data_IF_209720086940
#
_entry.id   IF_209720086940
#
_cell.length_a   1.000
_cell.length_b   1.000
_cell.length_c   1.000
_cell.angle_alpha   90.00
_cell.angle_beta   90.00
_cell.angle_gamma   90.00
#
_symmetry.space_group_name_H-M   'P 1'
#
loop_
_entity.id
_entity.type
_entity.pdbx_description
1 polymer ?
#
# COMPACT_ATOMS: atom_id res chain seq x y z
N UNK A 1 15.52 6.67 13.79
CA UNK A 1 16.09 5.13 13.54
C UNK A 1 15.50 3.99 12.62
N UNK A 2 15.16 4.07 11.43
CA UNK A 2 14.32 2.63 11.07
C UNK A 2 15.35 1.46 11.03
N UNK A 3 15.05 0.98 11.73
CA UNK A 3 15.28 -0.60 11.63
C UNK A 3 14.95 -0.89 10.40
N UNK A 4 15.65 -1.20 9.61
CA UNK A 4 15.63 -1.86 7.97
C UNK A 4 15.58 -3.06 8.15
N UNK A 5 14.20 -3.51 8.08
CA UNK A 5 14.51 -5.25 7.66
C UNK A 5 15.10 -5.70 6.76
N UNK A 6 16.45 -6.02 7.20
CA UNK A 6 17.62 -6.88 6.60
C UNK A 6 17.27 -7.48 5.54
N UNK A 7 16.08 -8.62 5.61
CA UNK A 7 15.95 -9.31 4.58
C UNK A 7 15.11 -8.58 3.95
N UNK A 8 14.51 -7.20 3.59
CA UNK A 8 14.18 -6.62 2.29
C UNK A 8 15.69 -5.82 1.82
N UNK A 9 16.24 -5.49 2.62
CA UNK A 9 17.97 -5.04 1.79
C UNK A 9 18.37 -5.82 1.31
N UNK A 10 18.36 -7.90 1.67
CA UNK A 10 18.95 -8.78 0.66
C UNK A 10 18.06 -8.89 -0.23
N UNK A 11 16.99 -8.26 -0.89
CA UNK A 11 16.33 -8.63 -2.06
C UNK A 11 16.34 -10.18 -1.77
N UNK A 12 15.75 -10.47 -1.35
CA UNK A 12 15.26 -12.24 -1.19
C UNK A 12 13.68 -11.74 -1.48
N UNK A 13 13.19 -13.02 -2.09
CA UNK A 13 11.62 -13.32 -2.48
C UNK A 13 10.96 -13.38 -0.82
N UNK A 14 9.39 -13.54 -1.02
CA UNK A 14 8.81 -13.95 -0.11
C UNK A 14 9.01 -15.04 0.85
N UNK A 15 9.40 -16.05 0.20
CA UNK A 15 9.92 -16.90 1.03
C UNK A 15 11.75 -17.10 1.74
N UNK A 16 12.58 -16.20 1.03
CA UNK A 16 13.64 -16.13 1.47
C UNK A 16 13.74 -14.86 2.33
N UNK A 17 12.53 -14.15 2.61
CA UNK A 17 12.68 -13.49 3.74
C UNK A 17 11.75 -13.70 5.03
N UNK A 18 10.85 -14.56 4.86
CA UNK A 18 10.12 -15.38 5.84
C UNK A 18 11.37 -16.07 6.57
N UNK A 19 12.07 -17.05 5.56
CA UNK A 19 12.83 -17.88 6.08
C UNK A 19 14.13 -16.98 6.84
N UNK A 20 14.63 -16.21 6.66
CA UNK A 20 15.49 -15.24 7.31
C UNK A 20 14.67 -14.68 8.54
N UNK A 21 13.91 -13.99 8.27
CA UNK A 21 13.38 -13.55 9.50
C UNK A 21 12.54 -14.35 10.58
N UNK A 22 12.28 -15.95 10.55
CA UNK A 22 12.32 -17.32 11.65
C UNK A 22 13.36 -17.10 12.19
N UNK A 23 14.50 -17.54 11.53
CA UNK A 23 16.33 -17.58 12.13
C UNK A 23 16.65 -17.07 12.51
N UNK A 24 16.59 -15.35 12.17
CA UNK A 24 17.10 -14.28 13.17
C UNK A 24 16.42 -13.77 13.61
N UNK A 25 14.82 -13.10 12.97
CA UNK A 25 14.15 -12.28 14.39
C UNK A 25 13.28 -12.50 15.24
N UNK A 26 13.23 -13.63 15.03
CA UNK A 26 12.30 -14.74 16.05
C UNK A 26 13.16 -15.34 17.49
N UNK A 27 14.28 -15.46 17.54
CA UNK A 27 14.91 -15.96 18.09
C UNK A 27 15.48 -14.34 19.47
N UNK A 28 15.41 -13.27 18.57
CA UNK A 28 15.66 -11.85 19.30
C UNK A 28 14.32 -11.48 20.03
N UNK A 29 13.38 -11.87 18.84
CA UNK A 29 12.17 -11.25 19.68
C UNK A 29 11.52 -12.04 21.05
N UNK A 30 12.08 -13.30 21.18
CA UNK A 30 11.95 -14.18 22.30
C UNK A 30 12.43 -13.36 23.49
N UNK A 31 13.73 -13.57 22.86
CA UNK A 31 14.70 -13.11 24.21
C UNK A 31 14.12 -11.82 24.56
N UNK A 32 13.70 -10.78 24.04
CA UNK A 32 13.29 -9.19 23.84
C UNK A 32 11.89 -9.19 24.44
N UNK A 33 11.28 -10.19 24.78
CA UNK A 33 9.87 -10.81 24.86
C UNK A 33 9.93 -11.07 26.68
N UNK A 34 11.17 -11.83 26.65
CA UNK A 34 11.38 -12.52 27.90
C UNK A 34 11.80 -11.27 28.88
N UNK A 35 12.63 -10.96 28.61
CA UNK A 35 13.43 -9.37 28.83
C UNK A 35 12.21 -8.58 29.57
N UNK A 36 11.16 -8.18 28.39
CA UNK A 36 10.43 -7.24 28.94
C UNK A 36 9.05 -7.15 29.96
N UNK A 37 9.19 -8.82 29.87
CA UNK A 37 8.26 -9.08 31.43
C UNK A 37 9.36 -9.52 32.60
N UNK A 38 10.59 -9.56 32.35
CA UNK A 38 11.25 -9.71 33.92
C UNK A 38 11.41 -7.87 33.95
N UNK A 39 11.37 -6.96 33.29
CA UNK A 39 11.82 -5.31 33.41
C UNK A 39 10.37 -4.72 34.03
N UNK A 40 9.18 -5.96 33.57
CA UNK A 40 8.18 -5.10 34.04
C UNK A 40 7.84 -5.56 35.73
N UNK A 41 8.62 -6.10 36.26
CA UNK A 41 8.25 -6.60 37.58
C UNK A 41 9.07 -5.45 38.55
N UNK A 42 10.19 -5.19 37.81
CA UNK A 42 11.53 -4.34 38.29
C UNK A 42 10.70 -2.74 38.55
N UNK A 43 10.29 -2.40 37.10
CA UNK A 43 10.28 -1.03 37.03
C UNK A 43 8.89 -0.40 38.42
N UNK A 44 9.26 0.99 38.01
CA UNK A 44 7.99 1.71 38.75
C UNK A 44 6.57 1.74 38.52
N UNK A 45 5.73 1.56 39.31
CA UNK A 45 3.89 1.54 38.76
C UNK A 45 3.48 2.82 37.68
N UNK A 46 3.07 2.94 37.58
CA UNK A 46 2.99 4.32 36.18
C UNK A 46 4.36 4.99 35.83
N UNK A 47 5.33 4.88 36.12
CA UNK A 47 6.43 5.36 34.86
C UNK A 47 6.34 5.15 33.60
N UNK A 48 7.23 6.31 33.02
CA UNK A 48 7.47 6.31 31.81
C UNK A 48 7.89 4.49 30.69
N UNK A 49 8.58 4.14 31.47
CA UNK A 49 9.50 2.99 31.36
C UNK A 49 8.06 2.02 31.27
N UNK A 50 7.11 2.02 32.31
CA UNK A 50 6.46 1.31 32.70
C UNK A 50 5.18 1.11 31.94
N UNK A 51 5.11 2.30 31.34
CA UNK A 51 4.08 2.38 30.12
C UNK A 51 4.22 2.18 28.64
N UNK A 52 5.50 2.27 28.46
CA UNK A 52 6.48 1.54 27.05
C UNK A 52 6.55 -0.08 27.35
N UNK A 53 6.91 -0.39 28.54
CA UNK A 53 6.93 -2.13 28.45
C UNK A 53 5.06 -2.81 28.44
N UNK A 54 4.20 -1.93 29.12
CA UNK A 54 2.80 -2.68 29.18
C UNK A 54 2.55 -2.14 27.70
N UNK A 55 2.71 -1.00 26.89
CA UNK A 55 2.75 -0.77 25.47
C UNK A 55 2.92 -2.32 24.39
N UNK A 56 4.18 -2.30 24.69
CA UNK A 56 4.93 -3.43 24.15
C UNK A 56 4.20 -4.67 24.47
N UNK A 57 4.12 -5.48 25.86
CA UNK A 57 3.67 -6.59 26.08
C UNK A 57 2.12 -5.96 25.81
N UNK A 58 1.16 -5.49 25.15
CA UNK A 58 -0.32 -5.48 25.42
C UNK A 58 -0.37 -5.84 23.93
N UNK A 59 0.56 -5.45 22.99
CA UNK A 59 0.42 -5.57 21.70
C UNK A 59 1.53 -6.23 21.02
N UNK A 60 2.07 -7.26 21.82
CA UNK A 60 3.04 -8.26 21.37
C UNK A 60 2.98 -8.72 20.07
N UNK A 61 1.85 -9.75 19.97
CA UNK A 61 1.28 -10.44 19.25
C UNK A 61 0.93 -9.44 17.77
N UNK A 62 0.28 -8.43 17.41
CA UNK A 62 0.17 -7.36 16.21
C UNK A 62 2.14 -6.88 16.18
N UNK A 63 3.00 -6.41 17.18
CA UNK A 63 3.85 -6.25 17.02
C UNK A 63 4.90 -7.16 15.99
N UNK A 64 5.00 -8.58 16.47
CA UNK A 64 5.83 -9.65 15.86
C UNK A 64 4.51 -10.05 14.64
N UNK A 65 3.80 -9.91 13.71
CA UNK A 65 2.96 -10.81 13.12
C UNK A 65 3.74 -10.51 11.78
N UNK A 66 4.65 -9.49 11.39
CA UNK A 66 5.47 -9.32 9.92
C UNK A 66 6.35 -10.93 10.51
N UNK A 67 6.26 -11.36 11.25
CA UNK A 67 6.98 -12.88 11.10
C UNK A 67 6.30 -13.85 11.03
N UNK A 68 5.61 -13.55 10.06
CA UNK A 68 4.36 -14.61 10.26
C UNK A 68 4.69 -15.39 8.31
N UNK A 69 4.42 -14.37 8.08
CA UNK A 69 4.70 -14.17 6.39
C UNK A 69 6.02 -13.15 5.56
N UNK A 70 6.54 -13.65 4.52
CA UNK A 70 7.12 -12.51 3.84
C UNK A 70 6.77 -11.08 3.35
N UNK A 71 5.62 -11.37 2.86
CA UNK A 71 4.87 -11.12 1.82
C UNK A 71 4.70 -8.99 3.39
N UNK A 72 4.44 -9.35 4.55
CA UNK A 72 4.63 -8.60 5.44
C UNK A 72 5.32 -7.53 5.39
N UNK A 73 5.16 -6.38 5.45
CA UNK A 73 6.08 -4.98 5.49
C UNK A 73 6.52 -5.04 7.14
N UNK A 74 7.20 -4.12 7.56
CA UNK A 74 7.75 -4.34 9.36
C UNK A 74 7.54 -2.99 9.18
N UNK A 75 7.15 -2.21 8.15
CA UNK A 75 6.69 -1.01 8.13
C UNK A 75 5.89 -0.36 7.91
N UNK A 76 5.10 0.95 8.38
CA UNK A 76 4.06 1.15 7.88
C UNK A 76 3.78 2.63 6.70
N UNK A 77 5.04 3.05 6.46
CA UNK A 77 5.10 3.30 5.06
C UNK A 77 4.39 3.91 4.16
N UNK A 78 3.59 2.93 4.00
CA UNK A 78 2.86 3.06 3.00
C UNK A 78 1.25 3.90 3.48
N UNK A 79 0.62 3.18 4.23
CA UNK A 79 0.00 4.00 5.07
C UNK A 79 -0.13 4.82 5.45
N UNK A 80 0.87 5.49 5.64
CA UNK A 80 1.74 6.71 6.44
C UNK A 80 1.36 8.08 5.13
N UNK A 81 1.65 7.25 4.24
CA UNK A 81 2.04 8.27 2.32
C UNK A 81 0.53 8.58 2.11
N UNK A 82 -0.40 7.96 2.76
CA UNK A 82 -2.15 7.86 1.85
C UNK A 82 -2.50 9.06 2.67
N UNK A 83 -2.26 8.69 4.30
CA UNK A 83 -2.94 9.28 5.38
C UNK A 83 -1.94 10.66 5.14
N UNK A 84 -0.62 11.34 4.82
CA UNK A 84 -0.69 12.55 4.37
C UNK A 84 -0.83 13.14 3.50
N UNK A 85 -1.28 12.49 2.31
CA UNK A 85 -1.60 13.39 1.68
C UNK A 85 -3.29 14.12 1.68
N UNK A 86 -4.06 13.31 2.44
CA UNK A 86 -5.22 13.43 3.49
C UNK A 86 -5.05 14.90 4.29
N UNK A 87 -3.75 14.87 4.95
CA UNK A 87 -3.62 15.59 6.04
C UNK A 87 -3.40 16.74 5.68
N UNK A 88 -1.97 16.91 4.41
CA UNK A 88 -1.75 18.04 3.40
C UNK A 88 -3.27 18.74 2.62
N UNK A 89 -3.58 17.71 2.23
CA UNK A 89 -5.14 18.65 1.62
C UNK A 89 -6.27 19.47 2.32
N UNK A 90 -5.85 18.52 3.54
CA UNK A 90 -7.10 19.12 4.75
C UNK A 90 -6.39 20.99 4.96
N UNK A 91 -5.49 21.08 4.68
CA UNK A 91 -4.99 22.36 4.97
C UNK A 91 -5.27 23.05 3.90
N UNK A 92 -6.02 22.51 2.58
CA UNK A 92 -6.32 23.17 1.27
C UNK A 92 -7.70 23.53 1.65
N UNK A 93 -8.45 22.41 2.34
CA UNK A 93 -10.16 22.18 2.10
C UNK A 93 -10.63 23.04 3.12
N UNK A 94 -9.94 23.06 4.41
CA UNK A 94 -10.49 23.38 5.54
C UNK A 94 -11.20 22.52 6.28
N UNK A 95 -12.36 22.13 6.21
CA UNK A 95 -13.21 21.21 6.10
C UNK A 95 -14.00 20.27 5.32
N UNK A 96 -14.92 19.30 5.55
CA UNK A 96 -15.27 17.98 4.44
C UNK A 96 -17.14 19.38 4.94
N UNK A 97 -17.49 19.61 3.82
CA UNK A 97 -19.08 20.14 3.75
C UNK A 97 -20.04 19.54 4.03
N UNK A 98 -19.88 18.03 4.45
CA UNK A 98 -21.35 17.10 4.59
C UNK A 98 -20.44 15.95 4.30
N UNK A 99 -21.38 15.19 5.48
CA UNK A 99 -21.05 13.56 5.40
C UNK A 99 -20.52 13.06 4.05
N UNK A 100 -22.04 12.93 3.25
CA UNK A 100 -21.85 12.64 2.21
C UNK A 100 -20.78 13.11 0.95
N UNK A 101 -20.55 14.21 1.17
CA UNK A 101 -19.15 14.93 0.45
C UNK A 101 -17.97 14.10 1.08
N UNK A 102 -17.74 14.03 2.38
CA UNK A 102 -16.46 13.34 2.91
C UNK A 102 -16.79 11.78 2.06
N UNK A 103 -17.77 11.32 2.29
CA UNK A 103 -17.56 9.56 1.70
C UNK A 103 -17.37 9.70 0.21
N UNK A 104 -17.77 10.27 -0.66
CA UNK A 104 -17.62 10.76 -2.01
C UNK A 104 -16.23 11.39 -2.20
N UNK A 105 -15.33 12.18 -1.45
CA UNK A 105 -14.25 12.67 -1.25
C UNK A 105 -13.12 10.96 -0.96
N UNK A 106 -13.27 10.05 0.18
CA UNK A 106 -12.76 8.99 0.57
C UNK A 106 -12.67 7.71 -0.48
N UNK A 107 -14.13 7.93 -1.31
CA UNK A 107 -13.83 6.55 -2.39
C UNK A 107 -12.82 7.31 -3.47
N UNK A 108 -13.06 8.74 -3.89
CA UNK A 108 -12.42 9.13 -4.93
C UNK A 108 -10.78 9.35 -4.83
N UNK A 109 -10.38 9.40 -2.97
CA UNK A 109 -8.84 9.52 -3.20
C UNK A 109 -8.56 7.81 -2.79
N UNK A 110 -9.61 6.96 -2.52
CA UNK A 110 -9.11 5.39 -2.41
C UNK A 110 -8.58 4.93 -4.09
N UNK A 111 -9.80 5.50 -4.90
CA UNK A 111 -8.99 4.73 -7.04
C UNK A 111 -7.90 5.64 -6.95
N UNK A 112 -8.01 7.10 -6.59
CA UNK A 112 -6.58 7.90 -6.78
C UNK A 112 -5.25 7.26 -7.06
N UNK A 113 -5.24 6.95 -5.44
CA UNK A 113 -4.08 6.72 -4.69
C UNK A 113 -4.23 5.18 -5.21
N UNK A 114 -4.75 4.14 -5.53
CA UNK A 114 -4.42 2.91 -6.15
C UNK A 114 -3.61 2.99 -7.74
N UNK A 115 -4.42 4.00 -8.08
CA UNK A 115 -3.66 4.57 -9.58
C UNK A 115 -2.23 4.56 -9.56
N UNK A 116 -2.11 5.63 -8.17
CA UNK A 116 -0.74 6.05 -8.11
C UNK A 116 0.03 4.80 -8.16
N UNK A 117 -0.14 4.20 -6.93
CA UNK A 117 0.41 2.73 -6.48
C UNK A 117 0.82 1.71 -8.26
N UNK A 118 -0.17 1.86 -8.88
CA UNK A 118 -0.27 0.88 -9.85
C UNK A 118 0.57 1.66 -11.13
N UNK A 119 0.72 3.34 -11.10
CA UNK A 119 1.45 3.44 -12.15
C UNK A 119 0.60 3.66 -13.45
N UNK A 120 -0.67 3.82 -12.72
CA UNK A 120 -2.17 4.37 -13.73
C UNK A 120 -2.08 5.57 -13.85
N UNK A 121 -2.42 6.35 -14.78
CA UNK A 121 -3.10 7.83 -14.94
C UNK A 121 -4.15 8.21 -14.66
N UNK A 122 -4.27 8.81 -13.36
CA UNK A 122 -5.63 8.92 -12.49
C UNK A 122 -6.87 9.10 -13.12
N UNK A 123 -6.52 10.56 -14.30
CA UNK A 123 -7.89 11.28 -14.62
C UNK A 123 -8.16 10.64 -16.26
N UNK A 124 -6.99 9.84 -16.99
CA UNK A 124 -6.97 8.57 -18.28
C UNK A 124 -8.05 7.52 -17.28
N UNK A 125 -7.79 7.07 -16.23
CA UNK A 125 -8.77 6.11 -15.27
C UNK A 125 -10.05 6.78 -15.26
N UNK A 126 -10.22 7.46 -14.36
CA UNK A 126 -11.40 8.17 -14.50
C UNK A 126 -12.11 8.68 -15.01
N UNK A 127 -11.87 8.94 -16.29
CA UNK A 127 -12.43 9.24 -17.34
C UNK A 127 -13.23 7.84 -18.35
N UNK A 128 -12.43 7.39 -18.06
CA UNK A 128 -12.81 6.01 -18.94
C UNK A 128 -14.08 5.30 -18.41
N UNK A 129 -13.52 5.19 -17.05
CA UNK A 129 -14.51 4.52 -15.97
C UNK A 129 -15.96 5.03 -15.66
N UNK A 130 -15.83 6.71 -15.44
CA UNK A 130 -16.99 7.53 -15.25
C UNK A 130 -17.88 7.33 -16.32
N UNK A 131 -17.53 7.38 -17.74
CA UNK A 131 -17.92 6.85 -19.12
C UNK A 131 -18.58 5.65 -19.42
N UNK A 132 -18.10 4.69 -18.78
CA UNK A 132 -18.65 3.20 -18.53
C UNK A 132 -19.48 2.95 -17.51
N UNK A 133 -19.33 3.38 -16.13
CA UNK A 133 -20.30 2.92 -14.95
C UNK A 133 -21.93 3.11 -15.47
N UNK A 134 -22.36 3.79 -15.82
CA UNK A 134 -23.72 3.60 -16.52
C UNK A 134 -24.19 2.56 -16.78
N UNK A 135 -23.77 1.93 -17.64
CA UNK A 135 -24.06 0.99 -18.49
C UNK A 135 -23.22 -0.43 -18.41
N UNK A 136 -22.44 -0.47 -17.39
CA UNK A 136 -21.64 -1.76 -16.31
C UNK A 136 -22.60 -2.75 -15.52
N UNK A 137 -23.07 -3.82 -16.05
CA UNK A 137 -23.32 -4.50 -15.11
C UNK A 137 -23.24 -4.42 -13.68
N UNK A 138 -23.81 -5.00 -12.24
CA UNK A 138 -23.28 -4.89 -11.40
C UNK A 138 -21.91 -6.16 -11.01
N UNK A 139 -22.36 -7.12 -11.66
CA UNK A 139 -21.45 -8.56 -11.91
C UNK A 139 -19.88 -8.25 -12.46
N UNK A 140 -20.20 -6.88 -13.45
CA UNK A 140 -18.72 -6.62 -14.08
C UNK A 140 -17.91 -5.57 -13.26
N UNK A 141 -18.77 -4.96 -12.47
CA UNK A 141 -17.95 -3.58 -11.69
C UNK A 141 -16.48 -3.96 -11.48
N UNK A 142 -16.22 -5.23 -11.25
CA UNK A 142 -14.88 -5.66 -10.66
C UNK A 142 -13.82 -5.44 -12.13
N UNK A 143 -14.02 -5.28 -13.34
CA UNK A 143 -13.70 -5.22 -14.12
C UNK A 143 -12.51 -3.76 -14.62
N UNK A 144 -13.73 -3.05 -13.83
CA UNK A 144 -13.61 -1.72 -13.80
C UNK A 144 -12.52 -0.90 -12.92
N UNK A 145 -12.23 -1.77 -11.75
CA UNK A 145 -10.70 -1.91 -10.90
C UNK A 145 -9.53 -1.41 -11.44
N UNK A 146 -8.83 -0.37 -10.69
CA UNK A 146 -7.22 -0.18 -11.76
C UNK A 146 -6.91 -0.80 -12.34
N UNK A 147 -6.35 -1.96 -11.65
CA UNK A 147 -5.82 -3.18 -11.49
C UNK A 147 -6.21 -4.12 -12.54
N UNK A 148 -7.50 -4.19 -12.71
CA UNK A 148 -8.16 -4.94 -14.06
C UNK A 148 -7.82 -3.83 -14.92
N UNK A 149 -8.56 -2.59 -14.89
CA UNK A 149 -8.46 -1.65 -15.92
C UNK A 149 -7.11 -1.61 -16.85
N UNK A 150 -6.04 -1.69 -15.76
CA UNK A 150 -4.95 -1.43 -16.54
C UNK A 150 -4.20 -2.90 -17.59
N UNK A 151 -4.49 -3.79 -16.49
CA UNK A 151 -4.36 -5.22 -17.80
C UNK A 151 -4.88 -5.33 -18.79
N UNK A 152 -6.15 -4.91 -18.90
CA UNK A 152 -6.99 -5.17 -19.92
C UNK A 152 -6.55 -3.61 -21.27
N UNK A 153 -6.34 -2.96 -20.88
CA UNK A 153 -5.24 -2.02 -21.60
C UNK A 153 -4.28 -2.57 -22.28
N UNK A 154 -3.36 -3.26 -21.47
CA UNK A 154 -2.30 -3.59 -21.98
C UNK A 154 -2.27 -4.82 -22.68
N UNK A 155 -3.32 -5.56 -22.43
CA UNK A 155 -3.18 -6.49 -23.58
C UNK A 155 -4.05 -6.15 -24.83
N UNK A 156 -4.96 -4.70 -24.76
CA UNK A 156 -5.32 -4.34 -26.07
C UNK A 156 -4.02 -3.69 -26.75
N UNK A 157 -3.27 -2.79 -26.11
CA UNK A 157 -2.46 -2.57 -26.53
C UNK A 157 -0.95 -3.82 -27.11
N UNK A 158 -1.03 -5.00 -27.22
CA UNK A 158 -0.40 -6.19 -27.58
C UNK A 158 -0.88 -6.29 -28.70
N UNK A 159 -2.36 -6.43 -28.61
CA UNK A 159 -2.86 -6.34 -29.89
C UNK A 159 -2.91 -6.18 -30.79
N UNK A 160 -2.56 -4.60 -30.98
CA UNK A 160 -2.56 -3.75 -31.90
C UNK A 160 -1.46 -3.69 -32.77
N UNK A 161 -0.85 -4.64 -33.82
CA UNK A 161 -0.23 -4.46 -34.81
C UNK A 161 0.35 -2.56 -35.07
N UNK A 162 1.54 -2.10 -34.93
CA UNK A 162 2.23 -0.97 -35.36
C UNK A 162 1.72 -0.84 -36.42
N UNK A 163 1.48 0.54 -36.60
CA UNK A 163 0.69 1.25 -38.03
C UNK A 163 2.11 1.20 -38.76
N UNK A 164 1.99 0.53 -39.84
CA UNK A 164 3.05 0.20 -41.13
C UNK A 164 3.01 1.68 -41.73
N UNK A 165 4.07 1.82 -41.62
CA UNK A 165 4.87 3.34 -42.20
C UNK A 165 5.33 2.44 -43.72
N UNK A 166 4.22 3.01 -44.39
CA UNK A 166 4.25 2.92 -45.60
C UNK A 166 3.33 3.41 -46.58
N UNK A 167 3.74 4.92 -46.99
CA UNK A 167 3.50 5.67 -48.34
C UNK A 167 4.30 6.92 -48.05
N UNK A 168 5.50 7.21 -48.39
CA UNK A 168 6.18 8.11 -48.55
C UNK A 168 6.83 7.94 -49.77
N UNK A 169 6.16 7.82 -51.11
CA UNK A 169 6.57 8.08 -52.59
C UNK A 169 6.55 9.11 -53.02
N UNK A 170 8.08 9.27 -53.26
CA UNK A 170 8.25 10.69 -53.87
C UNK A 170 7.83 10.80 -55.23
N UNK A 171 7.26 11.68 -55.85
CA UNK A 171 6.69 12.31 -56.95
C UNK A 171 8.03 13.42 -57.42
N UNK A 172 8.86 12.98 -58.12
CA UNK A 172 9.89 13.70 -58.92
C UNK A 172 8.83 14.51 -60.40
N UNK A 173 8.87 15.68 -60.19
CA UNK A 173 8.79 16.57 -61.32
C UNK A 173 8.97 18.39 -61.17
#
# INVERSE_FOLDING_TARGET
MCIRDSATDAELDDDGRLRMRQELAVPILERFHAWLKEQRAQVLPKSPMAEAIGYALNNWTALIRYTEAGFLSIDNNVAEREMKRIAIGRKNWLFVGSTKGGQTAAVLFSFTSTCHRLGVEPWAYLKDVLSRLPTTPAERLVELLPDRWQATRQQAAQVQPAPSADSASPSAS
#
